data_IF_637047860622
#
_entry.id   IF_637047860622
#
_cell.length_a   1.000
_cell.length_b   1.000
_cell.length_c   1.000
_cell.angle_alpha   90.00
_cell.angle_beta   90.00
_cell.angle_gamma   90.00
#
_symmetry.space_group_name_H-M   'P 1'
#
loop_
_entity.id
_entity.type
_entity.pdbx_description
1 polymer ?
#
# COMPACT_ATOMS: atom_id res chain seq x y z
N UNK A 1 -10.81 -22.62 -11.74
CA UNK A 1 -11.28 -21.19 -12.23
C UNK A 1 -11.22 -20.44 -11.07
N UNK A 2 -11.97 -21.54 -9.77
CA UNK A 2 -11.90 -20.40 -8.48
C UNK A 2 -11.22 -20.04 -7.62
N UNK A 3 -10.19 -20.43 -7.63
CA UNK A 3 -8.47 -20.41 -7.11
C UNK A 3 -8.14 -19.11 -7.45
N UNK A 4 -8.01 -18.89 -8.80
CA UNK A 4 -7.29 -18.17 -9.59
C UNK A 4 -8.21 -16.92 -9.01
N UNK A 5 -9.45 -16.53 -9.15
CA UNK A 5 -10.33 -15.36 -8.78
C UNK A 5 -9.65 -15.06 -7.32
N UNK A 6 -10.39 -15.95 -6.84
CA UNK A 6 -9.56 -15.95 -5.27
C UNK A 6 -8.43 -15.41 -5.20
N UNK A 7 -7.76 -15.79 -5.71
CA UNK A 7 -6.03 -15.31 -5.63
C UNK A 7 -6.27 -13.78 -6.06
N UNK A 8 -6.54 -12.90 -6.76
CA UNK A 8 -6.72 -11.89 -7.21
C UNK A 8 -7.35 -11.01 -6.21
N UNK A 9 -8.60 -11.41 -6.08
CA UNK A 9 -9.10 -10.70 -5.05
C UNK A 9 -8.15 -10.14 -4.33
N UNK A 10 -7.65 -11.27 -3.09
CA UNK A 10 -6.83 -11.27 -1.85
C UNK A 10 -5.98 -10.90 -2.13
N UNK A 11 -4.81 -10.94 -3.37
CA UNK A 11 -4.02 -9.85 -4.07
C UNK A 11 -4.49 -8.38 -3.97
N UNK A 12 -5.47 -8.11 -4.01
CA UNK A 12 -6.01 -6.74 -4.38
C UNK A 12 -6.71 -6.06 -3.16
N UNK A 13 -7.04 -6.91 -2.12
CA UNK A 13 -7.76 -6.32 -0.61
C UNK A 13 -5.62 -6.07 -0.11
N UNK A 14 -5.02 -7.38 -0.25
CA UNK A 14 -3.60 -6.62 0.14
C UNK A 14 -2.84 -5.04 -0.33
N UNK A 15 -3.07 -5.17 -1.54
CA UNK A 15 -2.60 -4.30 -2.16
C UNK A 15 -3.17 -2.49 -1.80
N UNK A 16 -4.46 -3.00 -1.77
CA UNK A 16 -5.64 -1.95 -1.09
C UNK A 16 -4.96 -1.62 0.72
N UNK A 17 -4.90 -2.64 1.44
CA UNK A 17 -4.02 -2.31 2.44
C UNK A 17 -2.54 -1.72 2.39
N UNK A 18 -2.05 -2.04 1.38
CA UNK A 18 -0.46 -1.10 0.91
C UNK A 18 0.19 -2.59 0.96
N UNK A 19 0.15 -3.77 1.04
CA UNK A 19 0.98 -4.84 0.33
C UNK A 19 0.68 -4.85 -1.14
N UNK A 20 2.14 -5.03 -1.86
CA UNK A 20 2.07 -4.88 -3.00
C UNK A 20 2.76 -6.11 -3.49
N UNK A 21 1.80 -6.95 -3.51
CA UNK A 21 2.04 -8.17 -3.70
C UNK A 21 1.25 -8.52 -5.62
N UNK A 22 2.43 -9.32 -5.92
CA UNK A 22 1.90 -9.96 -7.41
C UNK A 22 1.42 -11.16 -7.24
N UNK A 23 0.87 -12.28 -8.04
CA UNK A 23 0.50 -13.39 -8.31
C UNK A 23 1.15 -13.98 -9.28
N UNK A 24 2.13 -15.16 -8.77
CA UNK A 24 3.38 -15.68 -9.83
C UNK A 24 3.31 -17.29 -9.18
N UNK A 25 3.29 -17.87 -9.80
CA UNK A 25 3.03 -19.46 -10.38
C UNK A 25 2.14 -19.92 -9.13
N UNK A 26 0.80 -19.14 -8.61
CA UNK A 26 0.03 -19.96 -7.77
C UNK A 26 0.48 -19.39 -6.05
N UNK A 27 1.42 -18.20 -6.22
CA UNK A 27 1.76 -18.01 -5.12
C UNK A 27 1.97 -16.29 -4.74
N UNK A 28 1.28 -15.51 -3.88
CA UNK A 28 0.95 -14.32 -3.38
C UNK A 28 2.93 -13.50 -3.19
N UNK A 29 3.21 -13.15 -4.20
CA UNK A 29 4.92 -12.62 -4.09
C UNK A 29 5.03 -11.32 -3.62
N UNK A 30 5.00 -10.84 -2.41
CA UNK A 30 5.66 -9.71 -1.66
C UNK A 30 6.53 -8.88 -2.52
N UNK A 31 6.17 -7.85 -3.39
CA UNK A 31 7.94 -6.95 -3.69
C UNK A 31 8.99 -6.61 -2.98
N UNK A 32 10.02 -7.00 -3.83
CA UNK A 32 11.29 -7.54 -3.17
C UNK A 32 11.95 -5.87 -2.37
N UNK A 33 11.18 -4.59 -2.47
CA UNK A 33 11.12 -3.56 -1.65
C UNK A 33 11.01 -3.50 0.12
N UNK A 34 9.70 -4.63 -0.11
CA UNK A 34 9.59 -4.88 1.74
C UNK A 34 10.18 -5.50 2.20
N UNK A 35 10.56 -4.94 3.49
CA UNK A 35 11.39 -5.84 4.72
C UNK A 35 10.59 -6.90 4.83
N UNK A 36 11.76 -7.90 5.64
CA UNK A 36 11.20 -9.33 6.24
C UNK A 36 10.09 -9.20 7.12
N UNK A 37 9.90 -7.94 7.91
CA UNK A 37 9.17 -7.88 9.13
C UNK A 37 7.85 -7.49 8.36
N UNK A 38 7.48 -6.59 7.40
CA UNK A 38 6.34 -6.52 6.20
C UNK A 38 5.75 -8.11 5.90
N UNK A 39 6.82 -8.85 5.73
CA UNK A 39 6.16 -10.18 4.95
C UNK A 39 5.61 -10.74 6.27
N UNK A 40 6.57 -10.77 7.46
CA UNK A 40 6.12 -11.48 8.42
C UNK A 40 4.34 -10.95 8.52
N UNK A 41 3.84 -9.66 9.01
CA UNK A 41 3.25 -9.01 9.32
C UNK A 41 2.25 -9.06 8.44
N UNK A 42 2.51 -9.21 7.17
CA UNK A 42 1.37 -9.88 5.65
C UNK A 42 0.88 -11.17 6.26
N UNK A 43 1.91 -11.98 6.64
CA UNK A 43 1.34 -13.78 6.69
C UNK A 43 0.70 -14.04 8.30
N UNK A 44 1.29 -13.12 9.10
CA UNK A 44 0.25 -13.00 10.77
C UNK A 44 -0.92 -12.52 10.31
N UNK A 45 -0.81 -11.65 9.73
CA UNK A 45 -2.58 -10.96 9.20
C UNK A 45 -3.23 -11.81 8.77
N UNK A 46 -2.96 -12.69 7.35
CA UNK A 46 -4.08 -13.29 7.01
C UNK A 46 -4.31 -14.66 8.34
N UNK A 47 -2.98 -15.00 9.00
CA UNK A 47 -2.68 -16.33 10.17
C UNK A 47 -4.63 -16.29 11.02
N UNK A 48 -3.99 -14.59 11.47
CA UNK A 48 -5.11 -14.18 12.84
C UNK A 48 -6.74 -14.15 12.05
N UNK A 49 -6.77 -13.75 10.69
CA UNK A 49 -8.04 -13.67 10.43
C UNK A 49 -8.69 -15.38 9.56
N UNK A 50 -7.61 -16.13 10.30
CA UNK A 50 -7.89 -17.61 9.82
C UNK A 50 -8.02 -17.99 8.33
N UNK A 51 -7.36 -17.16 7.57
CA UNK A 51 -6.81 -17.68 6.15
C UNK A 51 -5.63 -18.47 6.32
N UNK A 52 -6.14 -19.76 5.60
CA UNK A 52 -5.31 -21.22 5.19
C UNK A 52 -4.09 -20.19 4.52
N UNK A 53 -2.97 -20.29 4.73
CA UNK A 53 -1.58 -19.69 4.20
C UNK A 53 -0.46 -20.99 4.83
N UNK A 54 0.15 -21.16 3.79
CA UNK A 54 1.67 -21.83 3.67
C UNK A 54 2.45 -21.19 3.11
N UNK A 55 4.07 -20.91 3.69
CA UNK A 55 4.79 -20.48 2.91
C UNK A 55 5.45 -21.11 1.62
N UNK A 56 5.48 -20.63 0.86
CA UNK A 56 5.79 -21.22 -0.49
C UNK A 56 7.41 -20.98 -0.70
N UNK A 57 7.50 -21.00 -2.18
CA UNK A 57 9.08 -20.22 -2.28
C UNK A 57 9.59 -19.14 -2.83
N UNK A 58 9.02 -18.47 -3.56
CA UNK A 58 8.96 -16.62 -3.87
C UNK A 58 7.67 -16.24 -2.90
N UNK A 59 6.60 -16.58 -2.36
CA UNK A 59 5.33 -15.87 -1.47
C UNK A 59 5.04 -16.78 -0.44
N UNK A 60 4.04 -16.70 -0.91
CA UNK A 60 2.55 -17.54 0.07
C UNK A 60 1.75 -18.44 -0.78
N UNK A 61 1.73 -19.24 -0.57
CA UNK A 61 -0.16 -20.17 -1.13
C UNK A 61 -1.10 -20.15 -0.01
N UNK A 62 -2.03 -20.36 -0.72
CA UNK A 62 -3.58 -20.96 -0.04
C UNK A 62 -3.34 -22.10 0.64
N UNK A 63 -3.71 -22.87 1.01
CA UNK A 63 -4.22 -24.15 1.50
C UNK A 63 -4.64 -24.79 0.61
N UNK A 64 -5.48 -25.90 0.51
CA UNK A 64 -6.57 -26.48 -0.17
C UNK A 64 -8.04 -26.23 0.74
N UNK A 65 -8.94 -25.80 0.12
CA UNK A 65 -10.04 -25.88 0.94
C UNK A 65 -10.21 -24.38 1.57
N UNK A 66 -9.27 -23.01 1.43
CA UNK A 66 -9.69 -21.96 2.08
C UNK A 66 -10.74 -21.29 1.53
N UNK A 67 -11.48 -20.57 1.73
CA UNK A 67 -12.80 -19.92 1.77
C UNK A 67 -12.39 -18.73 2.25
N UNK A 68 -12.52 -17.57 1.68
CA UNK A 68 -12.06 -15.90 2.03
C UNK A 68 -14.24 -15.31 1.60
N UNK A 69 -14.13 -14.69 2.54
CA UNK A 69 -15.51 -13.87 2.46
C UNK A 69 -15.24 -12.69 1.90
N UNK A 70 -16.23 -11.85 1.93
CA UNK A 70 -16.31 -10.55 1.40
C UNK A 70 -15.67 -9.68 2.60
N UNK A 71 -16.36 -10.12 3.71
CA UNK A 71 -16.14 -9.54 5.16
C UNK A 71 -14.13 -9.70 6.03
N UNK A 72 -13.72 -10.75 5.01
CA UNK A 72 -12.63 -11.38 5.47
C UNK A 72 -11.43 -10.29 3.99
N UNK A 73 -12.21 -9.67 3.25
CA UNK A 73 -11.37 -8.76 2.33
C UNK A 73 -11.50 -7.76 2.71
N UNK A 74 -12.56 -6.95 3.55
CA UNK A 74 -12.68 -5.97 3.66
C UNK A 74 -12.08 -5.61 5.42
N UNK A 75 -11.49 -6.59 6.16
CA UNK A 75 -11.09 -6.78 7.37
C UNK A 75 -9.49 -6.77 7.29
N UNK A 76 -9.01 -7.19 6.00
CA UNK A 76 -7.46 -7.34 5.23
C UNK A 76 -7.29 -5.79 5.09
N UNK A 77 -8.42 -4.90 4.29
CA UNK A 77 -8.51 -3.85 3.57
C UNK A 77 -8.13 -2.55 4.91
N UNK A 78 -8.58 -2.95 5.99
CA UNK A 78 -8.97 -1.83 6.77
C UNK A 78 -7.82 -2.31 8.17
N UNK A 79 -6.90 -3.42 8.56
CA UNK A 79 -6.36 -3.72 9.30
C UNK A 79 -5.50 -3.05 10.05
N UNK A 80 -5.51 -2.82 11.45
CA UNK A 80 -4.66 -1.97 12.12
C UNK A 80 -3.18 -2.83 12.68
N UNK A 81 -2.76 -2.19 13.52
CA UNK A 81 -1.22 -3.03 14.23
C UNK A 81 -2.05 -2.90 15.42
N UNK A 82 -3.00 -1.80 16.16
CA UNK A 82 -3.84 -1.92 17.61
C UNK A 82 -4.54 -3.42 17.08
N UNK A 83 -5.36 -3.41 16.21
CA UNK A 83 -6.20 -4.89 15.58
C UNK A 83 -5.48 -6.40 16.39
N UNK A 84 -4.46 -6.24 16.80
CA UNK A 84 -3.45 -7.38 17.23
C UNK A 84 -4.14 -7.88 19.05
N UNK A 85 -4.45 -6.55 18.93
CA UNK A 85 -4.86 -7.08 20.85
C UNK A 85 -5.90 -7.90 20.63
N UNK A 86 -6.79 -7.84 19.58
CA UNK A 86 -7.50 -9.03 19.83
C UNK A 86 -7.32 -10.44 18.95
N UNK A 87 -6.41 -10.96 18.75
CA UNK A 87 -5.77 -12.13 18.20
C UNK A 87 -5.22 -12.88 18.49
N UNK A 88 -4.58 -14.12 18.79
CA UNK A 88 -3.23 -14.53 19.00
C UNK A 88 -2.37 -14.74 17.65
N UNK A 89 -1.45 -14.28 17.90
CA UNK A 89 -0.45 -13.58 16.66
C UNK A 89 0.74 -14.71 16.26
N UNK A 90 0.30 -15.74 15.46
CA UNK A 90 1.32 -16.41 15.10
C UNK A 90 2.48 -15.49 13.56
N UNK A 91 3.56 -15.26 14.42
CA UNK A 91 4.41 -14.83 14.02
C UNK A 91 5.62 -15.99 12.82
N UNK A 92 5.37 -16.28 11.83
CA UNK A 92 6.47 -17.09 10.96
C UNK A 92 7.62 -16.77 12.05
N UNK A 93 8.58 -17.95 11.68
CA UNK A 93 9.86 -17.69 11.61
C UNK A 93 10.54 -17.77 9.86
N UNK A 94 9.91 -18.18 8.99
CA UNK A 94 10.87 -18.34 8.05
C UNK A 94 10.06 -17.40 7.30
N UNK A 95 10.91 -17.21 5.80
CA UNK A 95 10.36 -16.44 5.00
C UNK A 95 10.81 -17.67 3.73
N UNK A 96 10.24 -17.02 2.52
CA UNK A 96 10.25 -17.39 1.24
C UNK A 96 12.13 -17.82 1.10
N UNK A 97 12.32 -18.76 0.69
CA UNK A 97 13.91 -18.94 0.39
C UNK A 97 14.33 -18.07 -1.20
N UNK A 98 13.66 -18.11 -2.03
CA UNK A 98 13.68 -16.98 -2.93
C UNK A 98 13.38 -15.86 -3.24
N UNK A 99 12.81 -15.63 -2.10
CA UNK A 99 12.36 -14.25 -2.05
C UNK A 99 13.49 -12.85 -1.62
N UNK A 100 14.02 -12.32 -2.34
CA UNK A 100 14.93 -11.22 -2.18
C UNK A 100 14.11 -10.17 -1.74
N UNK A 101 14.76 -9.75 -0.25
CA UNK A 101 14.10 -8.62 0.33
C UNK A 101 14.75 -7.53 0.23
N UNK A 102 14.41 -6.01 0.96
CA UNK A 102 15.09 -4.83 1.47
C UNK A 102 15.14 -5.15 2.68
N UNK A 103 16.53 -5.13 2.83
CA UNK A 103 16.53 -5.13 4.78
C UNK A 103 16.83 -3.87 5.07
N UNK A 104 16.89 -2.39 4.70
CA UNK A 104 16.85 -1.38 4.43
C UNK A 104 15.66 -0.75 5.10
N UNK A 105 14.52 -1.27 4.40
CA UNK A 105 13.64 -0.64 5.01
C UNK A 105 12.50 -1.08 5.94
N UNK A 106 12.43 -0.39 7.29
CA UNK A 106 12.32 -0.59 8.72
C UNK A 106 10.85 0.22 8.57
N UNK A 107 9.95 0.52 7.74
CA UNK A 107 8.77 0.85 8.15
C UNK A 107 7.57 -0.20 7.67
N UNK A 108 7.36 0.04 9.81
CA UNK A 108 6.20 -1.19 9.50
C UNK A 108 4.62 -0.58 8.90
N UNK A 109 3.87 -1.42 7.78
CA UNK A 109 2.65 -1.23 7.45
C UNK A 109 1.71 -1.35 7.68
N UNK A 110 1.41 -1.66 8.75
CA UNK A 110 0.16 -1.85 9.93
C UNK A 110 0.45 -0.57 10.74
N UNK A 111 1.39 0.01 10.91
CA UNK A 111 1.33 1.17 11.49
C UNK A 111 1.21 2.28 10.81
N UNK A 112 0.57 2.44 9.51
CA UNK A 112 0.13 3.36 8.41
C UNK A 112 -1.20 3.31 8.45
N UNK A 113 -1.71 4.33 8.21
CA UNK A 113 -3.35 4.24 8.07
C UNK A 113 -3.94 3.87 6.61
N UNK A 114 -4.62 2.60 6.91
CA UNK A 114 -5.21 2.14 5.44
C UNK A 114 -5.40 2.67 3.76
N UNK A 115 -6.40 3.86 4.37
CA UNK A 115 -6.46 4.78 3.40
C UNK A 115 -5.24 5.33 2.60
N UNK A 116 -3.99 5.33 2.96
CA UNK A 116 -3.18 5.55 2.10
C UNK A 116 -1.63 5.05 2.26
N UNK A 117 -1.72 3.91 2.49
CA UNK A 117 -0.30 3.14 3.08
C UNK A 117 0.03 2.80 1.97
N UNK A 118 -0.63 2.05 0.80
CA UNK A 118 0.05 1.56 -0.56
C UNK A 118 0.90 2.43 -1.74
N UNK A 119 0.13 4.17 -1.09
CA UNK A 119 0.52 4.88 -1.71
C UNK A 119 1.62 5.70 -1.02
N UNK A 120 2.05 5.64 0.09
CA UNK A 120 3.41 6.30 1.13
C UNK A 120 4.33 5.28 1.01
N UNK A 121 4.83 3.74 0.60
CA UNK A 121 5.10 2.87 0.39
C UNK A 121 5.64 3.07 -1.21
N UNK A 122 4.42 3.02 -2.30
CA UNK A 122 4.89 3.26 -3.28
C UNK A 122 5.97 4.69 -3.57
N UNK A 123 5.78 5.97 -3.12
CA UNK A 123 6.39 7.02 -3.02
C UNK A 123 7.98 6.84 -2.69
N UNK A 124 8.29 5.75 -1.31
CA UNK A 124 9.20 6.00 -0.54
C UNK A 124 9.99 4.72 -1.49
N UNK A 125 9.42 3.86 -2.31
CA UNK A 125 10.30 2.80 -3.13
C UNK A 125 10.75 3.39 -4.90
N UNK A 126 10.48 4.78 -5.01
CA UNK A 126 10.64 5.78 -6.26
C UNK A 126 11.91 6.67 -5.63
N UNK A 127 12.67 6.46 -4.41
CA UNK A 127 13.02 7.26 -3.88
C UNK A 127 12.28 9.04 -3.02
N UNK A 128 11.26 9.03 -3.03
CA UNK A 128 10.00 10.07 -3.11
C UNK A 128 9.68 9.92 -1.10
N UNK A 129 10.77 10.24 -0.90
CA UNK A 129 10.84 9.85 1.35
C UNK A 129 9.54 10.72 1.76
N UNK A 130 8.85 10.02 2.27
CA UNK A 130 7.76 10.46 3.41
C UNK A 130 8.11 11.00 4.83
N UNK A 131 7.90 11.65 5.46
CA UNK A 131 8.08 11.83 7.06
C UNK A 131 7.20 11.35 8.04
N UNK A 132 5.39 11.26 7.57
CA UNK A 132 4.46 11.37 8.20
C UNK A 132 3.45 10.93 7.49
N UNK A 133 2.56 10.44 7.79
CA UNK A 133 1.15 9.90 7.17
C UNK A 133 -0.27 10.06 7.85
N UNK A 134 -1.51 10.73 7.46
CA UNK A 134 -2.88 10.35 7.44
C UNK A 134 -3.67 10.32 6.84
N UNK A 135 -4.61 9.45 6.95
CA UNK A 135 -5.80 9.50 5.70
C UNK A 135 -6.87 10.49 6.24
N UNK A 136 -6.75 10.79 7.27
CA UNK A 136 -7.73 12.21 7.71
C UNK A 136 -9.02 11.24 8.32
N UNK A 137 -9.18 9.61 8.31
CA UNK A 137 -9.97 9.37 9.11
C UNK A 137 -11.42 9.55 9.09
N UNK A 138 -11.61 9.78 7.49
CA UNK A 138 -13.66 10.13 6.95
C UNK A 138 -13.34 11.27 7.61
N UNK A 139 -12.85 12.39 8.20
CA UNK A 139 -13.13 13.19 8.66
C UNK A 139 -12.71 14.77 8.42
N UNK A 140 -11.18 14.43 7.89
CA UNK A 140 -10.04 15.15 7.09
C UNK A 140 -9.06 15.56 5.84
N UNK A 141 -9.18 16.21 5.23
CA UNK A 141 -8.16 15.56 3.97
C UNK A 141 -7.10 14.64 4.60
N UNK A 142 -7.05 13.81 3.77
CA UNK A 142 -5.54 13.15 3.98
C UNK A 142 -4.03 13.94 3.67
N UNK A 143 -2.95 13.28 3.98
CA UNK A 143 -1.56 14.16 4.18
C UNK A 143 -0.96 13.23 4.03
N UNK A 144 0.34 13.25 3.19
CA UNK A 144 1.52 12.69 3.70
C UNK A 144 2.73 13.56 3.39
N UNK A 145 3.30 13.55 4.08
CA UNK A 145 4.19 14.53 4.65
C UNK A 145 5.55 14.41 4.11
N UNK A 146 6.27 15.09 3.14
CA UNK A 146 7.36 14.92 2.15
C UNK A 146 8.99 15.20 3.18
N UNK A 147 9.57 14.63 2.86
CA UNK A 147 10.73 14.77 4.02
C UNK A 147 11.56 15.84 3.22
N UNK A 148 11.40 16.26 1.91
CA UNK A 148 12.45 17.31 1.25
C UNK A 148 11.41 17.87 0.38
N UNK A 149 11.56 19.75 -0.13
CA UNK A 149 10.61 20.56 -0.35
C UNK A 149 11.34 20.18 -2.12
N UNK A 150 12.46 19.44 -2.69
CA UNK A 150 12.68 19.00 -4.15
C UNK A 150 11.74 17.66 -4.46
N UNK A 151 10.92 16.87 -3.65
CA UNK A 151 10.15 16.23 -4.16
C UNK A 151 8.87 16.87 -4.56
N UNK A 152 8.29 17.96 -3.91
CA UNK A 152 7.28 18.59 -3.83
C UNK A 152 7.22 18.93 -6.00
N UNK A 153 8.34 18.89 -6.20
CA UNK A 153 7.63 19.18 -7.88
C UNK A 153 7.88 17.89 -8.67
N UNK A 154 8.69 17.00 -8.08
CA UNK A 154 8.61 15.87 -8.73
C UNK A 154 7.22 15.04 -8.62
N UNK A 155 6.37 14.59 -7.03
CA UNK A 155 5.15 14.60 -7.48
C UNK A 155 4.33 15.60 -8.16
N UNK A 156 4.38 16.49 -8.06
CA UNK A 156 3.24 17.45 -9.03
C UNK A 156 3.55 17.28 -10.64
N UNK A 157 4.89 16.49 -11.00
CA UNK A 157 4.68 16.07 -12.48
C UNK A 157 3.83 14.64 -12.92
N UNK A 158 4.11 13.88 -11.24
CA UNK A 158 3.30 12.53 -11.31
C UNK A 158 1.49 12.50 -11.61
N UNK A 159 1.43 13.70 -10.37
CA UNK A 159 -0.01 13.76 -10.47
C UNK A 159 -0.52 14.26 -11.54
N UNK A 160 0.44 15.12 -12.29
CA UNK A 160 -0.60 15.99 -13.63
C UNK A 160 -0.08 14.79 -14.39
N UNK A 161 0.17 13.78 -15.07
CA UNK A 161 0.72 12.16 -16.01
C UNK A 161 -0.37 11.51 -15.19
N UNK A 162 -0.77 11.42 -14.22
CA UNK A 162 -1.64 10.29 -13.98
C UNK A 162 -3.29 10.71 -13.98
N UNK A 163 -2.97 12.53 -13.58
CA UNK A 163 -4.73 12.37 -13.63
C UNK A 163 -5.12 12.31 -15.14
N UNK A 164 -4.12 12.44 -16.23
CA UNK A 164 -4.28 11.98 -17.42
C UNK A 164 -5.15 10.45 -17.67
N UNK A 165 -4.59 9.37 -16.87
CA UNK A 165 -4.86 7.82 -17.50
C UNK A 165 -5.66 7.91 -16.35
N UNK A 166 -5.84 8.24 -15.05
CA UNK A 166 -6.57 7.82 -13.87
C UNK A 166 -7.52 8.90 -13.02
N UNK A 167 -8.94 8.52 -13.26
CA UNK A 167 -10.28 9.02 -12.85
C UNK A 167 -10.31 8.66 -11.30
N UNK A 168 -9.57 9.63 -10.25
CA UNK A 168 -9.43 9.70 -9.20
C UNK A 168 -10.99 10.60 -8.81
N UNK A 169 -11.38 9.96 -7.18
CA UNK A 169 -12.63 10.64 -6.64
C UNK A 169 -12.10 11.87 -6.11
N UNK A 170 -10.70 11.98 -6.10
CA UNK A 170 -10.36 13.64 -5.18
C UNK A 170 -9.45 14.23 -6.18
N UNK A 171 -9.05 15.36 -5.87
CA UNK A 171 -8.53 16.06 -6.61
C UNK A 171 -7.22 16.44 -5.68
N UNK A 172 -6.34 15.47 -5.78
CA UNK A 172 -5.01 15.14 -5.47
C UNK A 172 -4.10 16.36 -5.39
N UNK A 173 -3.42 16.63 -4.44
CA UNK A 173 -2.33 18.23 -4.90
C UNK A 173 -1.17 18.01 -3.67
N UNK A 174 -0.19 18.98 -4.43
CA UNK A 174 0.87 19.17 -3.47
C UNK A 174 0.34 20.88 -2.57
N UNK A 175 0.15 20.63 -0.94
CA UNK A 175 0.05 21.67 -0.76
C UNK A 175 0.88 22.33 0.44
N UNK A 176 1.88 23.41 0.45
CA UNK A 176 2.54 24.08 1.16
C UNK A 176 2.20 24.90 2.37
N UNK A 177 2.23 24.21 3.83
CA UNK A 177 2.34 24.87 5.04
C UNK A 177 2.92 25.66 5.28
N UNK A 178 3.13 26.24 6.14
CA UNK A 178 4.66 27.10 7.21
C UNK A 178 5.75 26.75 7.14
N UNK A 179 5.74 25.02 7.57
CA UNK A 179 6.67 24.15 7.85
C UNK A 179 7.13 23.32 6.82
N UNK A 180 5.92 22.82 6.26
CA UNK A 180 5.87 21.06 6.29
C UNK A 180 4.98 21.56 4.62
N UNK A 181 5.63 20.35 3.42
CA UNK A 181 4.71 20.52 2.57
C UNK A 181 4.29 18.62 2.45
N UNK A 182 3.01 18.93 1.70
CA UNK A 182 2.30 17.04 1.97
C UNK A 182 1.39 17.75 0.75
N UNK A 183 1.79 15.92 0.13
CA UNK A 183 0.40 15.27 -0.91
C UNK A 183 -0.44 15.01 0.13
N UNK A 184 -1.74 16.01 -0.74
CA UNK A 184 -2.78 16.12 0.15
C UNK A 184 -4.33 16.09 -0.93
N UNK A 185 -5.50 15.77 -0.67
CA UNK A 185 -6.54 15.78 -1.72
C UNK A 185 -7.16 16.93 -1.18
N UNK A 186 -8.43 17.37 -2.26
CA UNK A 186 -9.68 18.42 -1.76
C UNK A 186 -10.34 17.65 -2.35
N UNK A 187 -11.78 18.32 -2.01
CA UNK A 187 -12.54 17.83 -2.34
C UNK A 187 -13.30 18.31 -3.85
N UNK A 188 -13.97 18.30 -5.05
CA UNK A 188 -14.44 19.17 -5.59
C UNK A 188 -15.78 19.09 -5.37
N UNK A 189 -16.31 19.05 -4.63
CA UNK A 189 -17.86 19.89 -3.96
C UNK A 189 -17.25 20.13 -1.95
N UNK A 190 -17.94 21.60 -1.87
CA UNK A 190 -17.71 22.00 -0.40
C UNK A 190 -18.39 20.49 0.44
N UNK A 191 -19.61 20.44 -0.04
CA UNK A 191 -20.72 19.71 0.99
C UNK A 191 -20.14 17.93 0.64
N UNK A 192 -19.33 17.88 0.17
CA UNK A 192 -18.79 16.00 -0.14
C UNK A 192 -18.34 15.73 1.05
N UNK A 193 -18.61 14.31 1.46
CA UNK A 193 -17.66 13.95 3.22
C UNK A 193 -16.73 13.17 2.42
N UNK A 194 -15.60 13.26 3.04
CA UNK A 194 -14.31 12.34 3.12
C UNK A 194 -14.99 10.63 3.52
N UNK A 195 -14.45 9.61 2.58
CA UNK A 195 -14.70 8.28 2.15
C UNK A 195 -13.25 7.95 2.39
N UNK A 196 -13.01 7.12 3.26
CA UNK A 196 -11.54 6.21 3.55
C UNK A 196 -11.22 5.71 2.22
N UNK A 197 -12.55 4.74 1.78
CA UNK A 197 -12.47 3.98 0.60
C UNK A 197 -11.98 4.48 -0.45
N UNK A 198 -12.66 5.58 -0.98
CA UNK A 198 -12.48 6.28 -2.47
C UNK A 198 -10.93 6.81 -1.76
N UNK A 199 -10.40 7.56 -0.67
CA UNK A 199 -9.19 7.70 -0.44
C UNK A 199 -8.03 6.55 -0.68
N UNK A 200 -8.40 5.25 -0.58
CA UNK A 200 -7.09 4.61 -0.61
C UNK A 200 -7.79 3.56 -1.82
N UNK A 201 -8.76 3.43 -2.60
CA UNK A 201 -9.21 3.69 -4.46
C UNK A 201 -8.04 4.42 -4.50
N UNK A 202 -8.02 5.91 -4.43
CA UNK A 202 -7.07 6.70 -5.19
C UNK A 202 -5.48 6.10 -4.85
N UNK A 203 -4.98 6.14 -3.64
CA UNK A 203 -4.09 5.80 -3.28
C UNK A 203 -3.65 4.98 -3.93
N UNK A 204 -4.26 3.40 -4.38
CA UNK A 204 -4.16 2.66 -4.67
C UNK A 204 -3.59 2.44 -6.48
N UNK A 205 -4.52 3.12 -7.01
CA UNK A 205 -4.45 3.76 -8.39
C UNK A 205 -3.32 4.56 -8.64
N UNK A 206 -2.99 6.05 -8.14
CA UNK A 206 -1.65 6.72 -7.77
C UNK A 206 -0.30 5.91 -7.57
N UNK A 207 -0.70 4.23 -6.71
CA UNK A 207 0.78 3.52 -6.32
C UNK A 207 0.59 3.26 -7.64
N UNK A 208 -0.50 2.28 -8.14
CA UNK A 208 0.13 1.61 -9.45
C UNK A 208 0.40 2.32 -10.92
N UNK A 209 0.06 3.77 -10.64
CA UNK A 209 0.48 4.73 -11.75
C UNK A 209 2.24 4.45 -11.79
N UNK A 210 2.26 4.86 -10.00
CA UNK A 210 4.48 5.44 -9.61
C UNK A 210 4.61 3.89 -10.11
N UNK A 211 4.42 2.79 -9.80
CA UNK A 211 5.16 1.25 -9.98
C UNK A 211 5.25 0.95 -11.20
N UNK A 212 4.04 1.50 -12.31
CA UNK A 212 3.89 0.75 -13.71
C UNK A 212 5.24 2.28 -14.36
N UNK A 213 5.43 3.40 -13.85
CA UNK A 213 6.21 4.02 -14.52
C UNK A 213 7.37 5.04 -14.16
N UNK A 214 7.54 4.35 -13.08
CA UNK A 214 8.41 4.68 -11.94
C UNK A 214 9.76 3.69 -11.68
N UNK A 215 10.60 3.73 -11.50
CA UNK A 215 11.50 2.90 -10.85
C UNK A 215 12.98 3.44 -10.62
N UNK A 216 13.31 2.98 -9.06
CA UNK A 216 14.58 3.15 -8.57
C UNK A 216 15.63 3.10 -9.38
N UNK A 217 15.50 2.28 -10.09
CA UNK A 217 16.87 2.22 -10.94
C UNK A 217 16.77 2.50 -12.99
N UNK A 218 15.54 2.43 -13.13
CA UNK A 218 15.91 3.48 -14.89
C UNK A 218 16.21 4.63 -15.08
N UNK A 219 16.73 4.98 -15.45
CA UNK A 219 16.85 6.40 -15.81
C UNK A 219 15.75 7.41 -16.76
N UNK A 220 14.47 7.10 -16.54
CA UNK A 220 13.68 7.92 -16.45
C UNK A 220 14.07 9.20 -14.91
N UNK A 221 15.30 9.80 -14.83
CA UNK A 221 15.98 10.94 -14.12
C UNK A 221 14.62 11.63 -13.44
N UNK A 222 14.62 11.04 -12.52
CA UNK A 222 13.73 11.98 -11.08
C UNK A 222 14.79 13.17 -11.60
N UNK A 223 14.32 14.48 -12.40
CA UNK A 223 14.80 15.57 -11.92
C UNK A 223 14.81 16.55 -11.28
N UNK A 224 15.66 15.93 -10.02
CA UNK A 224 16.22 16.38 -9.20
C UNK A 224 16.78 17.50 -9.72
N UNK A 225 16.15 18.56 -9.67
CA UNK A 225 16.87 20.12 -9.41
C UNK A 225 17.85 19.95 -8.36
#
# INVERSE_FOLDING_TARGET
MLKKKLLLELRNSLRRRGFWVDVVDEELVLDVWYSKSNFIEMVSLLTALQIGVSIGEQGIRLKPNTLVSDELFQQIEFFHRQGWNWFSVFRPQEVPVAWNHNPDNDLSILDLDSGIASLVFALNKVGLYTSMSCDGHGQREPNIWLRRQDHAETIRDILMEANQQVSFAYDWEIKKGYRNIALTAKRRLSNDKWDVEKIQDDALALSEYIYKNYSASDGKKLKLL
#
